data_IF_977511344001
#
_entry.id   IF_977511344001
#
_cell.length_a   1.000
_cell.length_b   1.000
_cell.length_c   1.000
_cell.angle_alpha   90.00
_cell.angle_beta   90.00
_cell.angle_gamma   90.00
#
_symmetry.space_group_name_H-M   'P 1'
#
loop_
_entity.id
_entity.type
_entity.pdbx_description
1 polymer ?
#
# COMPACT_ATOMS: atom_id res chain seq x y z
N UNK A 1 0.40 -40.75 -49.39
CA UNK A 1 1.25 -41.27 -48.45
C UNK A 1 0.89 -41.37 -47.25
N UNK A 2 0.29 -42.53 -46.18
CA UNK A 2 0.03 -42.69 -44.76
C UNK A 2 1.03 -42.58 -43.82
N UNK A 3 0.08 -41.92 -42.58
CA UNK A 3 1.08 -41.53 -41.69
C UNK A 3 0.09 -40.98 -40.60
N UNK A 4 -0.69 -41.54 -39.77
CA UNK A 4 -0.94 -42.14 -38.38
C UNK A 4 -0.54 -41.71 -37.05
N UNK A 5 -1.41 -40.59 -36.07
CA UNK A 5 -0.95 -40.45 -35.18
C UNK A 5 -1.31 -42.07 -34.58
N UNK A 6 -0.90 -42.37 -33.40
CA UNK A 6 -0.88 -41.62 -31.53
C UNK A 6 0.22 -41.64 -31.36
N UNK A 7 -0.05 -40.96 -29.63
CA UNK A 7 -1.35 -40.89 -28.86
C UNK A 7 -0.48 -40.14 -27.51
N UNK A 8 -1.24 -38.89 -27.19
CA UNK A 8 -2.14 -39.41 -25.88
C UNK A 8 -1.28 -39.83 -24.24
N UNK A 9 -0.97 -38.95 -23.66
CA UNK A 9 -0.67 -39.67 -22.31
C UNK A 9 -1.11 -38.30 -21.25
N UNK A 10 -2.38 -38.77 -20.63
CA UNK A 10 -2.70 -37.96 -19.81
C UNK A 10 -2.18 -38.56 -17.91
N UNK A 11 -1.53 -37.81 -17.79
CA UNK A 11 -1.20 -38.54 -16.30
C UNK A 11 -2.06 -38.05 -15.35
N UNK A 12 -3.09 -38.95 -14.62
CA UNK A 12 -4.09 -38.88 -13.61
C UNK A 12 -2.84 -38.38 -12.22
N UNK A 13 -2.89 -37.04 -11.64
CA UNK A 13 -2.27 -37.09 -10.05
C UNK A 13 -4.03 -37.78 -9.51
N UNK A 14 -3.63 -38.33 -8.45
CA UNK A 14 -4.62 -38.76 -7.30
C UNK A 14 -4.10 -38.31 -6.03
N UNK A 15 -5.50 -37.41 -5.58
CA UNK A 15 -6.14 -37.49 -4.49
C UNK A 15 -5.36 -38.03 -3.08
N UNK A 16 -4.58 -37.00 -2.42
CA UNK A 16 -4.40 -37.26 -1.38
C UNK A 16 -4.80 -36.77 -0.12
N UNK A 17 -5.79 -37.26 0.14
CA UNK A 17 -6.70 -36.92 1.15
C UNK A 17 -6.60 -36.80 2.80
N UNK A 18 -6.97 -36.10 3.62
CA UNK A 18 -7.36 -35.74 4.80
C UNK A 18 -6.14 -36.46 5.90
N UNK A 19 -5.28 -36.01 6.85
CA UNK A 19 -5.83 -36.36 8.37
C UNK A 19 -5.87 -35.25 9.53
N UNK A 20 -7.14 -35.44 10.37
CA UNK A 20 -7.77 -34.46 11.38
C UNK A 20 -6.57 -34.13 12.94
N UNK A 21 -6.03 -33.14 13.03
CA UNK A 21 -5.43 -32.92 13.81
C UNK A 21 -6.41 -33.00 15.13
N UNK A 22 -5.99 -34.02 15.72
CA UNK A 22 -6.17 -34.31 17.31
C UNK A 22 -5.89 -33.04 18.15
N UNK A 23 -7.04 -32.47 19.06
CA UNK A 23 -6.63 -32.22 19.96
C UNK A 23 -6.29 -32.70 21.64
N UNK A 24 -5.08 -32.51 22.10
CA UNK A 24 -5.02 -33.13 22.98
C UNK A 24 -5.25 -31.88 24.43
N UNK A 25 -6.13 -31.70 25.11
CA UNK A 25 -6.19 -31.53 26.59
C UNK A 25 -5.16 -31.83 27.42
N UNK A 26 -4.82 -30.80 28.16
CA UNK A 26 -3.73 -30.87 29.37
C UNK A 26 -3.81 -29.65 30.17
N UNK A 27 -4.59 -30.33 31.24
CA UNK A 27 -5.31 -29.83 32.45
C UNK A 27 -3.59 -29.77 33.21
N UNK A 28 -3.25 -28.85 33.86
CA UNK A 28 -2.02 -28.59 34.78
C UNK A 28 -2.63 -27.17 35.73
N UNK A 29 -2.74 -27.83 36.99
CA UNK A 29 -2.75 -26.65 38.27
C UNK A 29 -1.55 -26.51 38.20
N UNK A 30 -1.18 -25.17 39.04
CA UNK A 30 -0.34 -24.87 39.53
C UNK A 30 -0.78 -23.67 40.50
N UNK A 31 -0.43 -23.89 41.75
CA UNK A 31 -0.57 -22.63 42.87
C UNK A 31 0.20 -21.67 42.96
N UNK A 32 0.52 -20.64 43.47
CA UNK A 32 1.21 -19.95 44.24
C UNK A 32 1.03 -20.01 45.66
N UNK A 33 1.63 -19.80 46.75
CA UNK A 33 1.69 -19.55 48.03
C UNK A 33 0.86 -18.51 48.62
N UNK A 34 0.29 -18.76 49.87
CA UNK A 34 -0.20 -17.57 50.59
C UNK A 34 0.92 -17.02 51.31
N UNK A 35 0.97 -15.48 51.31
CA UNK A 35 1.33 -14.76 52.16
C UNK A 35 0.23 -13.52 53.42
N UNK A 36 0.77 -13.68 54.13
CA UNK A 36 -0.51 -12.26 55.05
C UNK A 36 0.39 -11.82 55.31
N UNK A 37 -0.25 -10.67 55.15
CA UNK A 37 0.31 -9.52 55.62
C UNK A 37 -1.25 -8.84 56.37
N UNK A 38 -1.34 -8.14 57.57
CA UNK A 38 -2.62 -7.81 58.40
C UNK A 38 -2.19 -6.37 58.34
N UNK A 39 -3.11 -5.25 58.25
CA UNK A 39 -3.83 -3.90 58.78
C UNK A 39 -5.26 -3.64 58.31
N UNK A 40 -6.03 -4.11 58.99
CA UNK A 40 -7.36 -3.69 60.47
C UNK A 40 -7.11 -1.92 59.82
N UNK A 41 -8.22 -1.86 58.94
CA UNK A 41 -9.45 -0.55 59.81
C UNK A 41 -9.49 1.03 59.64
N UNK A 42 -10.24 1.65 59.20
CA UNK A 42 -11.20 1.98 59.69
C UNK A 42 -12.40 2.39 58.65
N UNK A 43 -13.40 2.64 59.47
CA UNK A 43 -14.73 2.92 58.44
C UNK A 43 -14.86 4.55 59.03
N UNK A 44 -16.21 5.20 57.88
CA UNK A 44 -16.81 6.06 58.29
C UNK A 44 -17.83 6.05 56.98
N UNK A 45 -19.16 6.15 57.42
CA UNK A 45 -19.96 5.71 56.64
C UNK A 45 -20.48 7.21 56.20
N UNK A 46 -21.31 7.83 55.42
CA UNK A 46 -22.09 8.49 55.22
C UNK A 46 -23.26 8.33 53.78
N UNK A 47 -24.42 7.33 54.38
CA UNK A 47 -25.91 7.67 52.90
C UNK A 47 -26.00 8.98 52.78
N UNK A 48 -26.57 9.17 52.14
CA UNK A 48 -27.74 9.37 51.45
C UNK A 48 -28.40 8.94 49.95
N UNK A 49 -29.57 8.76 50.02
CA UNK A 49 -30.36 8.63 49.45
C UNK A 49 -31.13 9.97 48.67
N UNK A 50 -31.74 10.13 47.81
CA UNK A 50 -33.32 10.31 48.07
C UNK A 50 -33.22 10.83 46.48
N UNK A 51 -34.67 10.35 45.74
CA UNK A 51 -35.68 10.71 44.28
C UNK A 51 -34.71 11.15 43.10
N UNK A 52 -35.09 10.20 41.95
CA UNK A 52 -36.71 9.99 41.35
C UNK A 52 -36.72 11.18 40.59
N UNK A 53 -36.65 10.76 39.26
CA UNK A 53 -38.10 11.64 38.31
C UNK A 53 -37.65 10.56 36.48
N UNK A 54 -39.15 10.41 36.23
CA UNK A 54 -39.42 10.10 35.29
C UNK A 54 -39.32 11.09 34.25
N UNK A 55 -39.37 10.60 32.76
CA UNK A 55 -39.86 11.41 31.50
C UNK A 55 -39.93 10.30 30.52
N UNK A 56 -41.23 10.15 30.47
CA UNK A 56 -41.28 9.14 29.48
C UNK A 56 -41.98 10.00 28.27
N UNK A 57 -41.58 9.83 27.19
CA UNK A 57 -41.67 10.60 25.65
C UNK A 57 -41.84 9.52 24.59
N UNK A 58 -42.92 9.25 25.03
CA UNK A 58 -43.87 8.38 23.91
C UNK A 58 -43.98 9.21 22.66
N UNK A 59 -43.50 8.91 21.69
CA UNK A 59 -43.92 9.23 20.23
C UNK A 59 -44.54 7.65 19.31
N UNK A 60 -45.39 7.99 18.26
CA UNK A 60 -46.12 7.00 17.89
C UNK A 60 -47.05 7.13 16.79
N UNK A 61 -46.03 7.42 15.48
CA UNK A 61 -47.04 7.00 14.64
C UNK A 61 -46.12 6.19 13.23
N UNK A 62 -46.17 5.69 12.05
CA UNK A 62 -47.60 5.20 11.77
C UNK A 62 -47.88 4.05 11.32
N UNK A 63 -49.19 3.03 11.06
CA UNK A 63 -48.73 1.90 10.38
C UNK A 63 -49.62 1.79 9.00
N UNK A 64 -48.52 1.33 8.08
CA UNK A 64 -48.54 0.99 6.72
C UNK A 64 -48.23 0.08 6.31
N UNK A 65 -49.50 -1.30 6.09
CA UNK A 65 -49.77 -2.27 5.71
C UNK A 65 -50.18 -2.43 4.21
N UNK A 66 -50.28 -2.70 3.16
CA UNK A 66 -50.77 -3.08 2.33
C UNK A 66 -49.21 -3.75 1.01
N UNK A 67 -49.10 -5.11 1.19
CA UNK A 67 -49.68 -6.37 0.27
C UNK A 67 -49.18 -6.65 -0.90
N UNK A 68 -48.74 -7.42 -1.30
CA UNK A 68 -48.56 -8.41 -2.54
C UNK A 68 -48.02 -7.76 -3.66
N UNK A 69 -47.29 -8.25 -4.46
CA UNK A 69 -47.15 -8.97 -5.47
C UNK A 69 -46.23 -9.94 -5.92
N UNK A 70 -46.12 -11.00 -6.50
CA UNK A 70 -45.41 -11.86 -7.02
C UNK A 70 -45.82 -12.61 -8.27
N UNK A 71 -44.04 -12.09 -8.82
CA UNK A 71 -44.44 -12.64 -10.52
C UNK A 71 -43.14 -13.19 -11.04
N UNK A 72 -43.25 -14.67 -11.07
CA UNK A 72 -41.79 -15.10 -11.64
C UNK A 72 -42.83 -15.37 -13.59
N UNK A 73 -41.45 -15.17 -14.04
CA UNK A 73 -41.23 -15.38 -15.28
C UNK A 73 -39.91 -14.48 -16.04
N UNK A 74 -39.43 -14.93 -17.15
CA UNK A 74 -39.48 -16.19 -17.74
C UNK A 74 -37.84 -16.69 -17.93
N UNK A 75 -37.52 -17.46 -18.54
CA UNK A 75 -36.75 -17.73 -19.56
C UNK A 75 -36.46 -17.65 -20.67
N UNK A 76 -35.78 -16.74 -21.92
CA UNK A 76 -35.72 -16.79 -22.87
C UNK A 76 -34.15 -16.17 -23.93
N UNK A 77 -33.76 -17.53 -24.11
CA UNK A 77 -32.59 -17.50 -25.04
C UNK A 77 -33.17 -16.84 -26.14
N UNK A 78 -32.13 -15.97 -26.41
CA UNK A 78 -31.97 -15.45 -27.87
C UNK A 78 -30.24 -15.55 -28.48
N UNK A 79 -30.14 -16.93 -29.00
CA UNK A 79 -29.24 -17.08 -30.17
C UNK A 79 -29.26 -15.71 -31.34
N UNK A 80 -28.32 -15.40 -31.62
CA UNK A 80 -27.82 -14.82 -32.55
C UNK A 80 -26.24 -15.36 -33.08
N UNK A 81 -26.34 -16.21 -34.25
CA UNK A 81 -25.65 -16.31 -35.09
C UNK A 81 -24.89 -15.31 -36.10
N UNK A 82 -23.63 -14.77 -35.86
CA UNK A 82 -23.19 -14.25 -37.66
C UNK A 82 -21.37 -14.14 -37.13
N UNK A 83 -21.41 -15.35 -38.31
CA UNK A 83 -20.12 -15.77 -39.24
C UNK A 83 -19.86 -14.46 -39.92
N UNK A 84 -18.49 -14.60 -39.63
CA UNK A 84 -17.90 -13.86 -40.63
C UNK A 84 -15.91 -14.39 -40.47
N UNK A 85 -15.26 -14.72 -40.84
CA UNK A 85 -15.04 -15.17 -42.04
C UNK A 85 -14.28 -13.82 -43.15
N UNK A 86 -13.15 -13.37 -42.88
CA UNK A 86 -12.25 -13.20 -43.92
C UNK A 86 -10.77 -13.20 -43.84
N UNK A 87 -9.85 -13.72 -44.45
CA UNK A 87 -8.58 -13.65 -44.64
C UNK A 87 -7.60 -12.80 -43.75
N UNK A 88 -6.26 -13.26 -43.83
CA UNK A 88 -4.77 -13.06 -43.04
C UNK A 88 -4.55 -11.50 -44.13
N UNK A 89 -3.00 -11.04 -43.41
CA UNK A 89 -1.92 -10.76 -44.26
C UNK A 89 -2.35 -9.06 -44.27
N UNK A 90 -0.69 -9.07 -43.08
CA UNK A 90 -0.06 -7.56 -43.92
C UNK A 90 1.16 -7.98 -43.53
N UNK A 91 2.29 -8.66 -43.90
CA UNK A 91 3.63 -8.32 -43.23
C UNK A 91 4.32 -7.21 -43.78
N UNK A 92 5.11 -5.93 -42.62
CA UNK A 92 5.93 -5.13 -43.25
C UNK A 92 7.07 -4.79 -42.31
N UNK A 93 8.68 -5.45 -42.80
CA UNK A 93 9.51 -5.30 -42.33
C UNK A 93 10.03 -3.77 -42.60
N UNK A 94 10.18 -3.00 -41.44
CA UNK A 94 11.22 -1.60 -41.90
C UNK A 94 12.23 -1.69 -40.93
N UNK A 95 13.30 -2.49 -41.04
CA UNK A 95 14.72 -2.57 -40.64
C UNK A 95 15.50 -1.14 -40.98
N UNK A 96 15.37 0.24 -40.54
CA UNK A 96 16.61 1.08 -40.46
C UNK A 96 17.86 1.16 -39.49
N UNK A 97 18.63 1.21 -40.19
CA UNK A 97 20.18 1.36 -39.20
C UNK A 97 20.50 2.52 -39.47
N UNK A 98 20.19 3.93 -38.61
CA UNK A 98 21.19 4.81 -39.02
C UNK A 98 22.27 4.74 -38.04
N UNK A 99 23.35 5.12 -38.30
CA UNK A 99 24.52 5.45 -37.46
C UNK A 99 25.48 7.03 -37.68
N UNK A 100 25.45 7.33 -36.50
CA UNK A 100 26.86 8.26 -35.99
C UNK A 100 26.29 9.20 -36.77
N UNK A 101 26.10 10.78 -36.03
CA UNK A 101 27.25 11.79 -36.17
C UNK A 101 27.37 12.25 -34.75
N UNK A 102 28.67 12.77 -34.35
CA UNK A 102 29.48 13.42 -32.98
C UNK A 102 29.17 14.74 -33.69
N UNK A 103 28.42 15.73 -32.77
CA UNK A 103 28.91 17.26 -33.17
C UNK A 103 29.74 17.84 -32.61
N UNK A 104 30.86 17.49 -32.20
CA UNK A 104 31.64 18.87 -31.43
C UNK A 104 31.85 20.64 -31.98
N UNK A 105 30.51 20.72 -31.10
CA UNK A 105 30.90 22.58 -31.18
C UNK A 105 31.85 23.10 -30.76
N UNK A 106 33.33 23.36 -31.21
CA UNK A 106 33.83 23.98 -30.87
C UNK A 106 33.94 25.58 -30.89
N UNK A 107 33.71 26.00 -30.18
CA UNK A 107 33.35 27.79 -30.12
C UNK A 107 34.88 28.38 -29.93
N UNK A 108 35.29 29.25 -31.15
CA UNK A 108 36.22 30.08 -31.17
C UNK A 108 36.21 31.41 -30.97
N UNK A 109 37.05 32.06 -29.75
CA UNK A 109 36.73 33.73 -30.17
C UNK A 109 38.05 34.20 -30.41
N UNK A 110 37.31 35.25 -31.20
CA UNK A 110 38.69 35.76 -31.46
C UNK A 110 38.92 37.39 -30.62
N UNK A 111 40.28 37.53 -29.78
CA UNK A 111 40.62 38.27 -29.00
C UNK A 111 40.81 39.57 -29.80
N UNK A 112 40.51 40.75 -29.83
CA UNK A 112 40.60 41.86 -30.08
C UNK A 112 41.41 42.34 -29.18
N UNK A 113 42.55 42.99 -30.69
CA UNK A 113 43.96 43.84 -29.60
C UNK A 113 43.48 45.14 -29.41
N UNK A 114 43.46 45.61 -27.89
CA UNK A 114 43.22 47.03 -27.88
C UNK A 114 44.85 47.46 -26.83
N UNK A 115 45.64 48.17 -27.30
CA UNK A 115 46.36 48.85 -26.53
C UNK A 115 46.35 50.11 -25.70
N UNK A 116 46.75 49.67 -24.47
CA UNK A 116 46.88 51.36 -23.42
C UNK A 116 47.01 50.56 -21.89
N UNK A 117 47.51 51.49 -21.79
CA UNK A 117 47.87 51.90 -20.12
C UNK A 117 48.38 50.69 -19.24
N UNK A 118 49.72 50.56 -18.73
CA UNK A 118 50.41 49.78 -17.42
C UNK A 118 49.57 50.01 -16.32
N UNK A 119 48.85 49.00 -15.60
CA UNK A 119 48.25 48.67 -14.12
C UNK A 119 49.11 47.80 -13.73
N UNK A 120 49.69 47.86 -12.55
CA UNK A 120 50.07 46.63 -12.10
C UNK A 120 49.30 45.61 -11.38
N UNK A 121 48.46 44.50 -11.75
CA UNK A 121 47.48 43.94 -11.12
C UNK A 121 48.27 42.74 -10.53
N UNK A 122 48.31 42.81 -9.16
CA UNK A 122 48.57 41.85 -8.38
C UNK A 122 48.12 40.05 -8.87
N UNK A 123 48.49 39.37 -9.23
CA UNK A 123 47.80 37.79 -9.86
C UNK A 123 47.96 37.03 -8.24
N UNK A 124 46.66 37.58 -7.47
CA UNK A 124 46.10 36.58 -6.53
C UNK A 124 45.74 35.48 -6.95
N UNK A 125 46.37 34.23 -7.04
CA UNK A 125 46.10 32.64 -7.80
C UNK A 125 45.09 32.43 -6.64
N UNK A 126 43.82 32.09 -7.21
CA UNK A 126 43.02 31.61 -6.76
C UNK A 126 42.80 29.97 -6.38
N UNK A 127 43.18 29.06 -5.19
CA UNK A 127 43.52 27.78 -5.26
C UNK A 127 42.20 27.17 -5.56
N UNK A 128 42.12 26.06 -6.38
CA UNK A 128 40.87 25.75 -6.74
C UNK A 128 40.30 24.97 -5.67
N UNK A 129 39.23 25.25 -5.22
CA UNK A 129 38.47 24.76 -3.93
C UNK A 129 37.68 23.80 -4.60
N UNK A 130 38.38 22.03 -4.53
CA UNK A 130 37.76 20.81 -4.89
C UNK A 130 36.88 20.68 -4.07
N UNK A 131 35.31 21.15 -4.57
CA UNK A 131 34.20 20.74 -3.73
C UNK A 131 33.48 19.50 -4.04
N UNK A 132 34.32 18.01 -2.91
CA UNK A 132 34.00 17.21 -2.84
C UNK A 132 32.34 16.85 -2.38
N UNK A 133 31.89 16.88 -3.83
CA UNK A 133 30.42 16.33 -3.72
C UNK A 133 30.06 15.12 -2.53
N UNK A 134 29.86 15.37 -1.48
CA UNK A 134 29.21 14.19 -0.58
C UNK A 134 28.28 13.44 -1.11
N UNK A 135 28.16 12.19 -0.92
CA UNK A 135 27.56 11.25 -1.59
C UNK A 135 26.00 11.75 -0.76
N UNK A 136 24.91 11.69 -2.03
CA UNK A 136 23.77 11.70 -0.98
C UNK A 136 23.05 10.55 0.18
N UNK A 137 22.96 11.52 1.27
CA UNK A 137 22.62 10.74 2.44
C UNK A 137 21.46 9.96 2.05
N UNK A 138 21.05 8.51 3.16
CA UNK A 138 20.23 7.77 2.78
C UNK A 138 19.44 7.97 3.66
N UNK A 139 17.84 8.07 4.02
CA UNK A 139 17.38 8.27 5.21
C UNK A 139 17.10 6.59 5.70
N UNK A 140 16.54 6.59 6.95
CA UNK A 140 16.79 5.66 7.99
C UNK A 140 15.65 4.69 7.59
N UNK A 141 14.05 5.81 7.94
CA UNK A 141 12.90 5.58 7.50
C UNK A 141 12.67 5.91 5.56
N UNK A 142 12.09 5.30 4.91
CA UNK A 142 12.60 5.43 3.26
C UNK A 142 10.87 5.85 2.64
N UNK A 143 10.18 5.33 3.90
CA UNK A 143 8.77 6.59 4.08
C UNK A 143 9.17 8.45 4.04
N UNK A 144 8.39 8.96 3.34
CA UNK A 144 8.11 10.81 3.40
C UNK A 144 7.14 10.50 4.01
N UNK A 145 6.73 11.77 5.10
CA UNK A 145 5.58 12.25 5.28
C UNK A 145 4.77 10.86 5.69
N UNK A 146 5.56 10.14 7.15
CA UNK A 146 4.70 9.10 7.58
C UNK A 146 4.07 8.68 8.44
N UNK A 147 3.34 9.99 9.50
CA UNK A 147 2.22 9.92 10.26
C UNK A 147 1.75 11.41 9.76
N UNK A 148 1.45 12.14 8.51
CA UNK A 148 0.86 12.61 7.74
C UNK A 148 0.89 13.88 8.58
N UNK A 149 1.24 14.61 9.29
CA UNK A 149 1.65 15.68 10.46
C UNK A 149 2.25 17.54 9.14
N UNK A 150 2.26 17.07 8.33
CA UNK A 150 2.19 18.48 7.40
C UNK A 150 1.24 19.21 6.41
N UNK A 151 0.07 18.53 7.12
CA UNK A 151 -1.01 19.26 6.77
C UNK A 151 -1.70 18.75 4.72
N UNK A 152 -0.62 18.17 4.82
CA UNK A 152 -0.62 17.52 3.57
C UNK A 152 -0.46 15.95 3.37
N UNK A 153 -1.33 15.29 2.05
CA UNK A 153 -0.79 13.83 2.43
C UNK A 153 0.41 13.33 1.42
N UNK A 154 1.04 14.37 0.34
CA UNK A 154 2.15 14.65 -0.24
C UNK A 154 3.14 13.74 0.54
N UNK A 155 4.24 12.50 -0.15
CA UNK A 155 4.02 12.32 -1.43
C UNK A 155 2.84 11.32 -1.50
N UNK A 156 2.39 10.30 -0.76
CA UNK A 156 1.35 10.00 -1.00
C UNK A 156 0.03 9.97 -1.75
N UNK A 157 -0.55 9.48 -2.35
CA UNK A 157 -1.42 9.29 -3.72
C UNK A 157 -2.57 8.11 -3.46
N UNK A 158 -3.78 8.79 -3.62
CA UNK A 158 -4.67 7.86 -3.60
C UNK A 158 -4.74 7.28 -4.94
N UNK A 159 -5.32 5.75 -4.80
CA UNK A 159 -6.20 4.75 -5.50
C UNK A 159 -7.36 5.22 -5.29
N UNK A 160 -7.98 4.98 -6.40
CA UNK A 160 -9.33 5.08 -6.05
C UNK A 160 -10.28 5.22 -5.37
N UNK A 161 -9.60 6.80 -5.04
CA UNK A 161 -10.58 7.19 -3.72
C UNK A 161 -10.02 8.59 -3.30
N UNK A 162 -10.22 9.28 -2.18
CA UNK A 162 -9.61 10.46 -1.13
C UNK A 162 -8.93 9.67 0.15
N UNK A 163 -7.33 10.23 -0.07
CA UNK A 163 -6.55 10.74 0.69
C UNK A 163 -6.72 12.03 1.47
N UNK A 164 -6.80 12.09 2.39
CA UNK A 164 -6.26 13.58 3.36
C UNK A 164 -5.85 13.43 4.70
N UNK A 165 -5.02 14.49 5.22
CA UNK A 165 -4.87 14.46 6.59
C UNK A 165 -5.80 14.55 7.32
N UNK A 166 -6.20 13.86 8.88
CA UNK A 166 -7.17 13.58 9.69
C UNK A 166 -6.47 13.50 11.59
N UNK A 167 -7.04 14.40 12.17
CA UNK A 167 -6.95 14.74 13.62
C UNK A 167 -7.93 13.89 14.14
N UNK A 168 -9.05 13.31 13.49
CA UNK A 168 -10.25 12.84 14.49
C UNK A 168 -9.96 11.51 14.87
N UNK A 169 -8.88 10.62 14.25
CA UNK A 169 -8.22 8.88 14.59
C UNK A 169 -7.11 8.92 14.21
N UNK A 170 -6.22 9.20 15.41
CA UNK A 170 -4.59 9.43 15.57
C UNK A 170 -3.81 8.37 16.41
N UNK A 171 -2.61 7.74 15.97
CA UNK A 171 -1.53 6.95 16.44
C UNK A 171 -0.95 7.28 17.21
N UNK A 172 -0.02 8.30 16.87
CA UNK A 172 0.55 9.54 17.43
C UNK A 172 0.76 10.56 16.52
N UNK A 173 1.57 11.38 17.30
CA UNK A 173 1.51 12.94 16.91
C UNK A 173 -0.25 13.53 16.95
N UNK A 174 -0.60 14.64 15.76
CA UNK A 174 -1.59 15.00 15.94
C UNK A 174 -2.90 14.94 14.31
N UNK A 175 -2.35 14.22 13.48
CA UNK A 175 -2.60 13.70 12.25
C UNK A 175 -2.25 12.30 12.14
N UNK A 176 -3.14 11.78 11.18
CA UNK A 176 -3.40 10.61 10.24
C UNK A 176 -3.76 10.58 9.55
N UNK A 177 -3.32 9.42 8.02
CA UNK A 177 -3.69 9.80 6.86
C UNK A 177 -5.30 9.39 6.96
N UNK A 178 -5.80 9.33 6.41
CA UNK A 178 -7.75 9.11 6.11
C UNK A 178 -8.09 8.86 4.58
N UNK A 179 -7.76 7.24 4.53
CA UNK A 179 -8.65 7.19 3.40
C UNK A 179 -9.97 7.25 2.90
N UNK A 180 -10.69 7.64 2.09
CA UNK A 180 -12.40 6.71 2.24
C UNK A 180 -12.59 6.79 0.56
N UNK A 181 -13.06 5.74 0.41
CA UNK A 181 -13.58 5.58 -1.33
C UNK A 181 -15.28 4.57 -0.82
N UNK A 182 -15.75 4.88 -2.43
CA UNK A 182 -16.80 3.94 -2.63
C UNK A 182 -16.68 3.94 -4.08
N UNK A 183 -16.42 2.77 -4.32
CA UNK A 183 -15.86 2.52 -6.39
C UNK A 183 -17.16 1.44 -6.81
N UNK A 184 -17.56 1.00 -7.97
CA UNK A 184 -18.00 -0.09 -8.34
C UNK A 184 -16.88 -0.85 -7.78
N UNK A 185 -16.87 -2.62 -8.15
CA UNK A 185 -16.20 -3.60 -7.75
C UNK A 185 -14.92 -4.41 -8.95
N UNK A 186 -14.40 -2.97 -9.59
CA UNK A 186 -13.41 -3.44 -10.38
C UNK A 186 -12.57 -2.60 -10.28
N UNK A 187 -12.07 -1.88 -9.21
CA UNK A 187 -10.88 -1.23 -9.14
C UNK A 187 -10.08 -1.58 -7.62
N UNK A 188 -8.93 -1.33 -7.82
CA UNK A 188 -7.80 -1.73 -6.53
C UNK A 188 -8.54 -0.12 -5.81
N UNK A 189 -8.77 0.03 -4.50
CA UNK A 189 -8.60 1.54 -3.85
C UNK A 189 -7.39 0.91 -2.35
N UNK A 190 -7.26 2.78 -2.50
CA UNK A 190 -6.43 2.59 -1.41
C UNK A 190 -5.69 3.91 -1.44
N UNK A 191 -4.23 3.40 -0.57
CA UNK A 191 -3.23 4.68 -0.49
C UNK A 191 -1.73 3.78 -0.76
N UNK A 192 -0.85 4.82 -1.70
CA UNK A 192 0.53 4.69 -1.67
C UNK A 192 1.51 5.34 -1.81
N UNK A 193 2.76 5.37 -1.81
CA UNK A 193 3.82 5.92 -1.99
C UNK A 193 4.72 5.31 -2.83
N UNK A 194 5.38 6.11 -3.64
CA UNK A 194 6.60 5.53 -4.49
C UNK A 194 7.81 5.96 -3.89
N UNK A 195 8.50 5.30 -3.61
CA UNK A 195 9.75 5.14 -3.14
C UNK A 195 10.96 6.07 -4.02
N UNK A 196 11.90 6.36 -3.23
CA UNK A 196 12.94 7.27 -4.14
C UNK A 196 13.90 5.97 -4.80
N UNK A 197 13.91 5.55 -5.55
CA UNK A 197 14.94 4.04 -6.38
C UNK A 197 16.17 4.57 -5.91
N UNK A 198 16.99 5.62 -5.46
CA UNK A 198 18.14 6.09 -4.86
C UNK A 198 18.14 4.99 -3.19
N UNK A 199 17.47 4.77 -2.78
CA UNK A 199 17.19 4.56 -1.57
C UNK A 199 16.84 2.79 -1.51
N UNK A 200 16.98 2.02 -2.71
CA UNK A 200 16.39 0.66 -2.53
C UNK A 200 17.97 -0.16 -3.15
N UNK A 201 17.99 -0.94 -3.00
CA UNK A 201 19.04 -1.74 -3.60
C UNK A 201 18.23 -3.07 -4.33
N UNK A 202 18.26 -3.03 -5.20
CA UNK A 202 17.08 -3.93 -6.04
C UNK A 202 18.11 -5.55 -5.69
N UNK A 203 16.99 -6.15 -4.98
CA UNK A 203 17.13 -7.54 -4.53
C UNK A 203 17.14 -7.60 -2.96
N UNK A 204 17.58 -6.90 -3.08
CA UNK A 204 17.81 -6.47 -0.56
C UNK A 204 16.09 -6.58 0.08
N UNK A 205 16.38 -7.02 1.09
CA UNK A 205 15.28 -7.19 2.14
C UNK A 205 14.69 -6.09 2.87
N UNK A 206 13.34 -5.26 2.71
CA UNK A 206 12.76 -4.23 3.40
C UNK A 206 11.79 -4.08 3.94
N UNK A 207 11.98 -4.11 5.42
CA UNK A 207 10.47 -4.36 6.31
C UNK A 207 9.28 -2.56 6.15
N UNK A 208 8.18 -3.00 5.70
CA UNK A 208 7.61 -2.48 5.18
C UNK A 208 6.17 -2.32 6.77
N UNK A 209 6.26 -1.36 7.05
CA UNK A 209 4.88 -1.26 8.06
C UNK A 209 4.50 -0.36 8.54
N UNK A 210 3.06 -0.24 8.98
CA UNK A 210 2.07 1.31 8.98
C UNK A 210 1.50 0.75 10.08
N UNK A 211 0.93 1.46 11.03
CA UNK A 211 -0.31 1.12 11.94
C UNK A 211 -1.67 1.60 11.57
N UNK A 212 -2.19 0.79 10.60
CA UNK A 212 -4.01 1.25 10.18
C UNK A 212 -4.97 0.43 11.47
N UNK A 213 -6.17 1.57 11.32
CA UNK A 213 -7.19 1.40 11.53
C UNK A 213 -8.68 1.83 10.32
N UNK A 214 -8.56 0.00 10.34
CA UNK A 214 -9.92 0.31 9.46
C UNK A 214 -11.20 0.65 9.58
N UNK A 215 -12.30 1.18 9.36
CA UNK A 215 -13.44 1.95 9.60
C UNK A 215 -14.32 1.61 8.57
N UNK A 216 -14.37 1.05 7.45
CA UNK A 216 -15.81 0.63 6.81
C UNK A 216 -14.93 -0.16 5.23
N UNK A 217 -15.66 -1.25 5.55
CA UNK A 217 -15.51 -2.32 4.69
C UNK A 217 -16.53 -2.92 4.05
N UNK A 218 -16.83 -2.62 3.15
CA UNK A 218 -17.79 -3.32 1.26
C UNK A 218 -17.41 -3.90 0.68
N UNK A 219 -17.78 -5.29 0.23
CA UNK A 219 -17.85 -6.21 -0.62
C UNK A 219 -16.05 -6.54 -0.58
N UNK A 220 -15.33 -6.35 0.54
CA UNK A 220 -13.77 -6.67 0.34
C UNK A 220 -13.45 -8.18 0.05
N UNK A 221 -12.87 -8.55 -0.54
CA UNK A 221 -12.30 -9.86 -0.24
C UNK A 221 -10.76 -10.20 0.87
N UNK A 222 -10.05 -9.21 0.70
CA UNK A 222 -8.62 -9.11 1.61
C UNK A 222 -8.35 -7.64 1.27
N UNK A 223 -7.85 -7.05 2.55
CA UNK A 223 -6.87 -6.19 3.17
C UNK A 223 -6.08 -5.59 3.57
N UNK A 224 -4.95 -5.49 2.51
CA UNK A 224 -3.74 -6.09 2.49
C UNK A 224 -2.04 -4.31 2.73
N UNK A 225 -1.51 -4.75 3.12
CA UNK A 225 -0.52 -3.77 2.91
C UNK A 225 0.98 -4.78 2.28
N UNK A 226 1.11 -3.84 0.90
CA UNK A 226 2.01 -4.19 -0.01
C UNK A 226 3.08 -3.59 -0.53
N UNK A 227 4.13 -4.23 -1.08
CA UNK A 227 5.06 -3.40 -1.88
C UNK A 227 4.77 -3.74 -3.32
N UNK A 228 4.53 -2.54 -3.96
CA UNK A 228 4.19 -2.70 -5.39
C UNK A 228 5.62 -1.91 -6.10
N UNK A 229 5.05 -2.04 -7.79
CA UNK A 229 6.09 -0.81 -8.60
C UNK A 229 5.26 -0.51 -9.73
N UNK A 230 5.54 0.76 -10.00
CA UNK A 230 5.23 1.45 -10.93
C UNK A 230 3.82 1.41 -11.26
N UNK A 231 2.86 2.70 -12.26
CA UNK A 231 1.74 3.12 -11.61
C UNK A 231 0.31 1.92 -11.82
N UNK A 232 0.32 0.57 -12.34
CA UNK A 232 -0.51 0.34 -12.79
C UNK A 232 -1.25 -0.54 -10.94
N UNK A 233 -2.65 -0.98 -10.98
CA UNK A 233 -3.36 -1.21 -10.32
C UNK A 233 -2.78 -2.74 -9.85
N UNK A 234 -2.78 -3.64 -10.39
CA UNK A 234 -2.12 -5.49 -10.06
C UNK A 234 -0.44 -5.33 -10.05
N UNK A 235 0.17 -4.38 -10.00
CA UNK A 235 1.49 -4.38 -9.64
C UNK A 235 1.89 -4.60 -8.26
N UNK A 236 2.82 -6.04 -8.02
CA UNK A 236 2.59 -6.59 -7.15
C UNK A 236 4.14 -6.94 -6.57
N UNK A 237 4.98 -6.75 -5.84
CA UNK A 237 6.05 -7.96 -5.17
C UNK A 237 5.50 -8.65 -3.67
N UNK A 238 5.08 -7.86 -3.02
CA UNK A 238 4.77 -8.89 -2.32
C UNK A 238 4.05 -8.23 -1.03
N UNK A 239 3.33 -9.33 -0.65
CA UNK A 239 2.12 -8.85 0.24
C UNK A 239 1.82 -9.56 1.61
N UNK A 240 1.19 -8.25 2.41
CA UNK A 240 0.91 -9.08 3.62
C UNK A 240 -0.37 -8.47 4.16
N UNK A 241 -1.14 -8.73 5.24
CA UNK A 241 -2.59 -8.93 6.06
C UNK A 241 -2.55 -8.17 6.78
N UNK A 242 -4.02 -6.81 6.67
CA UNK A 242 -3.92 -6.33 7.85
C UNK A 242 -4.99 -6.71 8.42
N UNK A 243 -5.07 -6.61 10.10
CA UNK A 243 -6.19 -7.17 10.97
C UNK A 243 -6.36 -6.48 11.66
N UNK A 244 -8.06 -6.63 11.26
CA UNK A 244 -9.35 -5.75 11.76
C UNK A 244 -9.74 -6.32 13.13
N UNK A 245 -9.17 -4.85 13.66
CA UNK A 245 -9.14 -5.18 15.70
C UNK A 245 -10.40 -4.63 15.82
N UNK A 246 -11.19 -3.54 15.02
CA UNK A 246 -11.74 -2.14 15.37
C UNK A 246 -10.83 -1.34 16.06
N UNK A 247 -9.50 -1.01 15.80
CA UNK A 247 -8.67 -0.01 16.84
C UNK A 247 -7.57 0.18 15.61
N UNK A 248 -6.31 0.71 15.82
CA UNK A 248 -5.08 0.82 14.88
C UNK A 248 -4.02 -0.69 15.17
N UNK A 249 -4.14 -1.06 14.36
CA UNK A 249 -2.87 -2.80 13.78
C UNK A 249 -1.84 -2.10 13.44
N UNK A 250 -0.51 -2.81 13.62
CA UNK A 250 0.74 -2.82 12.97
C UNK A 250 0.47 -3.86 11.70
N UNK A 251 0.19 -3.50 11.05
CA UNK A 251 0.42 -4.14 9.52
C UNK A 251 2.21 -4.26 9.38
N UNK A 252 2.48 -5.43 8.64
CA UNK A 252 3.84 -5.33 7.92
C UNK A 252 4.40 -6.23 7.26
N UNK A 253 5.06 -6.49 6.14
CA UNK A 253 5.21 -6.73 4.91
C UNK A 253 6.97 -6.77 4.52
N UNK A 254 7.69 -8.23 4.09
CA UNK A 254 8.80 -7.62 4.09
C UNK A 254 8.77 -7.38 2.31
N UNK A 255 9.82 -6.64 2.11
CA UNK A 255 9.22 -6.41 0.61
C UNK A 255 10.92 -6.80 0.11
N UNK A 256 10.67 -7.38 -1.34
CA UNK A 256 12.06 -7.32 -2.04
C UNK A 256 11.53 -6.44 -3.41
N UNK A 257 12.25 -5.89 -4.42
CA UNK A 257 12.14 -5.71 -5.35
C UNK A 257 13.35 -6.20 -6.71
N UNK A 258 12.63 -7.09 -8.05
CA UNK A 258 13.65 -7.27 -8.80
C UNK A 258 14.15 -5.99 -9.17
N UNK A 259 15.12 -5.78 -10.68
CA UNK A 259 16.05 -4.98 -11.12
C UNK A 259 15.33 -3.93 -11.65
N UNK A 260 14.09 -5.12 -12.76
CA UNK A 260 12.63 -4.48 -13.18
C UNK A 260 12.13 -3.87 -12.54
N UNK A 261 11.50 -4.53 -11.39
CA UNK A 261 10.53 -3.54 -10.54
C UNK A 261 11.24 -2.73 -10.07
N UNK A 262 12.21 -2.36 -10.07
CA UNK A 262 13.07 -1.13 -9.12
C UNK A 262 12.98 -0.14 -10.16
N UNK A 263 13.40 -0.54 -11.46
CA UNK A 263 13.53 0.26 -12.30
C UNK A 263 11.76 1.20 -13.26
N UNK A 264 10.90 0.13 -12.99
CA UNK A 264 9.34 0.30 -12.88
C UNK A 264 8.86 1.76 -11.68
N UNK A 265 10.20 1.74 -10.46
CA UNK A 265 9.96 2.41 -9.69
C UNK A 265 8.90 2.14 -8.22
N UNK A 266 9.50 1.78 -7.50
CA UNK A 266 9.34 0.81 -5.90
C UNK A 266 8.16 1.62 -5.22
N UNK A 267 7.25 1.07 -4.84
CA UNK A 267 6.42 1.89 -4.33
C UNK A 267 5.77 0.79 -2.76
N UNK A 268 5.03 1.52 -1.91
CA UNK A 268 4.50 0.72 -0.59
C UNK A 268 3.21 1.38 -0.57
N UNK A 269 2.17 0.24 -0.35
CA UNK A 269 0.76 0.45 -0.42
C UNK A 269 0.02 -0.20 0.71
N UNK A 270 -1.34 0.76 0.76
CA UNK A 270 -2.13 -0.02 1.64
C UNK A 270 -3.36 0.35 0.65
N UNK A 271 -3.90 -1.26 0.23
CA UNK A 271 -5.27 -0.96 -0.47
C UNK A 271 -5.46 -2.98 -0.37
N UNK A 272 -7.09 -2.40 -0.90
CA UNK A 272 -8.21 -3.38 -0.96
C UNK A 272 -8.39 -3.67 -2.36
N UNK A 273 -9.13 -4.52 -2.65
CA UNK A 273 -10.64 -4.82 -3.47
C UNK A 273 -11.90 -4.88 -3.11
N UNK A 274 -12.36 -3.53 -2.77
CA UNK A 274 -13.91 -3.58 -2.49
C UNK A 274 -15.20 -3.01 -2.80
N UNK A 275 -16.26 -2.90 -2.53
CA UNK A 275 -17.01 -1.79 -3.16
C UNK A 275 -17.14 -0.84 -2.37
N UNK A 276 -16.77 -0.69 -0.94
CA UNK A 276 -16.63 -0.01 -0.25
C UNK A 276 -15.27 -0.01 1.00
N UNK A 277 -14.03 1.15 1.02
CA UNK A 277 -13.38 0.89 1.96
C UNK A 277 -13.03 2.12 2.48
N UNK A 278 -12.61 2.30 3.77
CA UNK A 278 -11.90 3.54 4.86
C UNK A 278 -10.91 3.10 5.50
N UNK A 279 -10.20 3.67 5.75
CA UNK A 279 -9.26 3.49 7.41
C UNK A 279 -8.34 4.66 7.26
N UNK A 280 -7.85 4.43 8.25
CA UNK A 280 -6.51 5.41 8.88
C UNK A 280 -5.26 4.99 8.84
N UNK A 281 -4.74 5.51 7.85
CA UNK A 281 -2.96 5.59 8.23
C UNK A 281 -2.13 6.21 8.98
N UNK A 282 -1.19 5.59 9.83
CA UNK A 282 -0.35 6.66 10.62
C UNK A 282 1.02 5.49 10.50
N UNK A 283 2.25 6.45 11.43
CA UNK A 283 3.31 5.97 12.19
C UNK A 283 3.98 4.99 10.84
N UNK A 284 3.78 5.11 9.07
CA UNK A 284 4.60 4.22 8.64
C UNK A 284 6.34 4.15 8.18
N UNK A 285 6.50 2.85 7.84
CA UNK A 285 8.00 2.94 8.00
C UNK A 285 8.67 2.14 6.62
N UNK A 286 9.44 2.50 6.24
CA UNK A 286 10.02 1.50 5.31
C UNK A 286 11.64 1.46 5.64
N UNK A 287 11.99 0.10 6.07
CA UNK A 287 13.38 0.27 6.77
C UNK A 287 14.29 -1.39 6.28
N UNK A 288 15.28 -1.10 6.38
CA UNK A 288 16.30 -2.42 5.66
C UNK A 288 16.39 -3.45 6.74
N UNK A 289 16.12 -4.98 6.13
CA UNK A 289 16.23 -5.71 7.54
C UNK A 289 17.59 -6.52 7.12
N UNK A 290 18.04 -6.51 8.38
CA UNK A 290 19.68 -6.73 8.54
C UNK A 290 19.55 -8.35 8.70
N UNK A 291 20.28 -8.82 7.57
CA UNK A 291 20.26 -10.11 7.26
C UNK A 291 21.56 -10.77 8.43
N UNK A 292 21.13 -11.15 9.20
CA UNK A 292 22.46 -12.15 9.93
C UNK A 292 23.21 -13.04 9.04
N UNK A 293 24.72 -12.74 9.10
CA UNK A 293 25.65 -13.63 7.96
C UNK A 293 26.18 -14.40 8.80
#
# INVERSE_FOLDING_TARGET
MRFTHPALLLALCQLASASPCKPSSSIASGAPSSTEIESTSSATETSVTISSDASSLTSSYDTATLLETASASDLSTTTVVTTSSAGPTTTLDATTDLSTTLDETTTTFESETTSGSAALVTTTTADASTTTSAAPEIPSNRVLNPGFEENSVFPWQSMSGTLSPSSSEVHTGSQAGYFTSTTPMSAIMGSRQFINPTWITPGKSYKFSAWVKITNTVGCGSRTIVCGHGTGQGTTSSVGTITETGDFSLASVTCSWTQAQWEAGPSVQIRSYCTGFSFFVDDATLEEVETLG
#
